data_IF_389264077861
#
_entry.id   IF_389264077861
#
_cell.length_a   1.000
_cell.length_b   1.000
_cell.length_c   1.000
_cell.angle_alpha   90.00
_cell.angle_beta   90.00
_cell.angle_gamma   90.00
#
_symmetry.space_group_name_H-M   'P 1'
#
loop_
_entity.id
_entity.type
_entity.pdbx_description
1 polymer ?
#
# COMPACT_ATOMS: atom_id res chain seq x y z
N UNK A 1 44.18 5.26 29.78
CA UNK A 1 43.20 4.04 29.13
C UNK A 1 42.11 3.93 29.14
N UNK A 2 41.69 4.70 30.78
CA UNK A 2 40.35 4.67 30.75
C UNK A 2 39.40 5.65 30.21
N UNK A 3 40.01 6.83 29.97
CA UNK A 3 39.22 8.01 29.07
C UNK A 3 38.86 7.49 27.45
N UNK A 4 39.30 7.12 27.02
CA UNK A 4 39.12 6.13 25.55
C UNK A 4 38.11 5.01 25.98
N UNK A 5 37.68 5.09 26.45
CA UNK A 5 36.61 3.43 26.65
C UNK A 5 35.68 4.24 26.99
N UNK A 6 35.60 5.14 27.40
CA UNK A 6 34.43 5.97 28.49
C UNK A 6 33.76 7.19 27.21
N UNK A 7 34.68 7.10 26.31
CA UNK A 7 34.50 8.39 24.83
C UNK A 7 33.72 7.20 24.12
N UNK A 8 34.25 6.03 23.98
CA UNK A 8 34.02 5.03 22.98
C UNK A 8 31.84 4.67 23.00
N UNK A 9 31.93 4.75 24.30
CA UNK A 9 30.40 4.36 25.10
C UNK A 9 29.77 5.66 25.01
N UNK A 10 30.15 6.47 25.23
CA UNK A 10 29.33 7.89 24.60
C UNK A 10 29.14 7.90 23.41
N UNK A 11 29.77 7.24 22.68
CA UNK A 11 29.78 7.54 21.15
C UNK A 11 28.72 6.83 20.62
N UNK A 12 28.69 5.57 21.17
CA UNK A 12 27.73 4.09 20.94
C UNK A 12 26.63 4.35 21.23
N UNK A 13 26.52 5.14 22.66
CA UNK A 13 25.61 5.41 23.25
C UNK A 13 24.24 6.53 22.40
N UNK A 14 24.94 7.62 22.03
CA UNK A 14 24.98 8.50 20.96
C UNK A 14 23.97 8.10 19.90
N UNK A 15 24.82 7.10 19.16
CA UNK A 15 24.99 6.63 18.09
C UNK A 15 23.19 6.01 18.20
N UNK A 16 23.26 4.59 18.90
CA UNK A 16 21.97 3.81 19.45
C UNK A 16 20.94 4.98 19.15
N UNK A 17 20.79 6.15 20.39
CA UNK A 17 19.99 6.88 20.42
C UNK A 17 19.15 7.65 19.20
N UNK A 18 20.31 8.04 18.60
CA UNK A 18 20.05 8.58 17.01
C UNK A 18 19.42 7.63 16.03
N UNK A 19 19.98 6.76 16.23
CA UNK A 19 19.39 5.44 15.37
C UNK A 19 18.05 5.27 15.71
N UNK A 20 17.78 4.91 17.02
CA UNK A 20 16.03 4.60 17.79
C UNK A 20 15.88 6.29 17.89
N UNK A 21 15.31 7.47 17.55
CA UNK A 21 15.21 8.37 17.23
C UNK A 21 14.85 8.48 15.66
N UNK A 22 15.57 8.34 14.80
CA UNK A 22 15.63 8.33 13.43
C UNK A 22 14.57 7.18 13.06
N UNK A 23 14.59 6.19 13.71
CA UNK A 23 13.49 4.80 13.77
C UNK A 23 12.42 5.33 14.04
N UNK A 24 11.72 6.18 15.13
CA UNK A 24 10.82 6.79 15.57
C UNK A 24 10.21 7.84 14.57
N UNK A 25 11.17 8.66 13.90
CA UNK A 25 11.14 9.84 12.80
C UNK A 25 10.42 9.40 11.55
N UNK A 26 11.09 8.21 11.00
CA UNK A 26 11.03 7.70 9.51
C UNK A 26 9.53 7.40 9.60
N UNK A 27 9.07 7.85 8.27
CA UNK A 27 7.73 7.94 7.82
C UNK A 27 7.72 6.34 7.43
N UNK A 28 6.41 5.83 7.92
CA UNK A 28 5.84 4.38 7.13
C UNK A 28 5.82 4.54 5.72
N UNK A 29 6.48 3.80 4.63
CA UNK A 29 6.52 4.17 3.27
C UNK A 29 5.48 2.73 2.86
N UNK A 30 4.05 3.73 2.50
CA UNK A 30 2.44 2.74 2.10
C UNK A 30 2.93 3.05 0.46
N UNK A 31 2.47 1.96 0.26
CA UNK A 31 2.23 1.97 -1.81
C UNK A 31 0.95 1.81 -1.65
N UNK A 32 -0.23 2.10 -2.40
CA UNK A 32 -1.44 2.16 -2.53
C UNK A 32 -1.88 1.80 -4.02
N UNK A 33 -1.95 0.55 -4.65
CA UNK A 33 -1.56 0.19 -6.09
C UNK A 33 -3.74 -0.27 -6.04
N UNK A 34 -3.37 -0.57 -7.63
CA UNK A 34 -5.25 -1.09 -7.65
C UNK A 34 -5.57 -0.30 -8.62
N UNK A 35 -6.88 -1.17 -9.71
CA UNK A 35 -7.61 -0.35 -10.74
C UNK A 35 -8.18 0.79 -10.57
N UNK A 36 -8.57 1.58 -11.78
CA UNK A 36 -9.06 2.54 -11.49
C UNK A 36 -10.58 2.77 -10.90
N UNK A 37 -11.16 3.79 -10.30
CA UNK A 37 -12.33 3.71 -9.19
C UNK A 37 -12.08 3.03 -8.26
N UNK A 38 -10.98 2.05 -8.03
CA UNK A 38 -11.43 1.78 -6.12
C UNK A 38 -11.49 2.44 -5.18
N UNK A 39 -11.04 3.93 -5.08
CA UNK A 39 -11.12 4.70 -4.52
C UNK A 39 -9.60 4.96 -3.71
N UNK A 40 -8.31 4.75 -4.39
CA UNK A 40 -7.07 5.16 -4.19
C UNK A 40 -7.46 6.76 -3.32
N UNK A 41 -7.34 7.53 -4.68
CA UNK A 41 -7.29 8.75 -4.34
C UNK A 41 -8.37 9.06 -2.89
N UNK A 42 -9.69 8.68 -2.38
CA UNK A 42 -10.35 8.89 -1.60
C UNK A 42 -9.83 8.76 -0.33
N UNK A 43 -9.32 7.48 -0.49
CA UNK A 43 -8.22 6.79 0.98
C UNK A 43 -7.04 7.65 1.14
N UNK A 44 -6.45 8.17 0.04
CA UNK A 44 -5.39 9.40 0.44
C UNK A 44 -5.74 10.84 0.75
N UNK A 45 -6.97 10.83 0.45
CA UNK A 45 -7.70 12.21 0.81
C UNK A 45 -8.00 12.11 2.42
N UNK A 46 -8.80 10.81 2.73
CA UNK A 46 -9.04 10.83 3.80
C UNK A 46 -8.19 10.94 5.39
N UNK A 47 -6.79 10.31 4.28
CA UNK A 47 -5.51 10.16 5.04
C UNK A 47 -4.67 11.50 5.70
N UNK A 48 -5.11 12.88 4.64
CA UNK A 48 -4.77 13.99 4.62
C UNK A 48 -5.56 14.90 5.05
N UNK A 49 -6.52 14.57 4.69
CA UNK A 49 -7.51 16.44 4.86
C UNK A 49 -8.46 15.89 6.14
N UNK A 50 -9.25 16.58 6.87
CA UNK A 50 -9.51 16.59 8.44
C UNK A 50 -10.85 16.90 7.74
N UNK A 51 -11.74 15.87 8.17
CA UNK A 51 -13.54 16.05 8.01
C UNK A 51 -14.06 14.88 7.57
N UNK A 52 -15.28 15.13 6.66
CA UNK A 52 -15.81 14.60 5.71
C UNK A 52 -15.06 14.65 4.29
N UNK A 53 -15.15 13.57 3.85
CA UNK A 53 -14.63 13.98 2.70
C UNK A 53 -16.22 13.88 1.54
N UNK A 54 -15.91 14.82 0.57
CA UNK A 54 -17.06 14.65 -0.45
C UNK A 54 -16.51 13.82 -1.66
N UNK A 55 -17.03 12.95 -2.19
CA UNK A 55 -17.48 12.35 -3.24
C UNK A 55 -16.19 12.59 -4.35
N UNK A 56 -15.44 12.16 -4.87
CA UNK A 56 -14.37 13.03 -5.56
C UNK A 56 -15.12 12.66 -7.38
N UNK A 57 -15.36 13.59 -7.75
CA UNK A 57 -15.86 13.87 -9.33
C UNK A 57 -15.40 12.89 -10.45
N UNK A 58 -16.00 12.05 -11.05
CA UNK A 58 -15.79 11.26 -12.13
C UNK A 58 -14.81 11.91 -13.09
N UNK A 59 -14.76 13.83 -13.10
CA UNK A 59 -13.83 13.81 -13.86
C UNK A 59 -12.39 14.39 -13.44
N UNK A 60 -12.23 14.13 -12.07
CA UNK A 60 -11.16 14.04 -10.90
C UNK A 60 -10.38 12.82 -10.75
N UNK A 61 -10.65 12.07 -11.56
CA UNK A 61 -10.52 10.80 -11.42
C UNK A 61 -8.54 10.76 -11.77
N UNK A 62 -7.90 9.98 -10.91
CA UNK A 62 -6.19 10.08 -11.35
C UNK A 62 -6.25 9.29 -12.73
N UNK A 63 -7.25 9.52 -13.46
CA UNK A 63 -6.65 8.70 -14.98
C UNK A 63 -6.15 10.02 -15.44
N UNK A 64 -6.12 11.17 -15.20
CA UNK A 64 -4.78 11.81 -16.13
C UNK A 64 -4.10 11.97 -15.01
N UNK A 65 -3.80 11.59 -13.75
CA UNK A 65 -2.49 11.95 -13.19
C UNK A 65 -1.99 11.63 -13.80
N UNK A 66 -1.29 12.55 -14.89
CA UNK A 66 -0.07 13.05 -15.08
C UNK A 66 0.79 12.34 -16.04
N UNK A 67 -0.16 12.11 -17.18
CA UNK A 67 1.02 12.46 -18.69
C UNK A 67 1.05 13.72 -18.85
N UNK A 68 0.87 14.41 -18.17
CA UNK A 68 1.14 15.88 -18.07
C UNK A 68 3.21 15.98 -17.53
N UNK A 69 3.19 14.95 -17.14
CA UNK A 69 4.98 14.71 -16.56
C UNK A 69 5.94 13.96 -17.43
N UNK A 70 4.98 13.55 -18.38
CA UNK A 70 5.68 12.73 -19.70
C UNK A 70 7.44 13.30 -20.04
N UNK A 71 7.71 14.37 -19.74
CA UNK A 71 8.64 15.28 -19.79
C UNK A 71 9.94 15.08 -18.90
N UNK A 72 9.75 14.70 -17.96
CA UNK A 72 10.69 14.30 -16.70
C UNK A 72 10.16 13.57 -15.49
N UNK A 73 10.15 12.64 -15.18
CA UNK A 73 9.97 11.86 -13.97
C UNK A 73 10.09 12.49 -13.08
N UNK A 74 9.34 13.70 -12.65
CA UNK A 74 9.10 14.47 -11.05
C UNK A 74 8.55 13.50 -10.30
N UNK A 75 9.15 12.84 -9.42
CA UNK A 75 8.67 12.24 -8.47
C UNK A 75 7.27 12.11 -8.07
N UNK A 76 6.34 11.53 -7.96
CA UNK A 76 4.45 12.14 -7.38
C UNK A 76 5.29 12.43 -6.47
N UNK A 77 4.58 13.60 -5.81
CA UNK A 77 4.73 14.74 -4.33
C UNK A 77 4.40 13.92 -3.89
N UNK A 78 4.98 13.25 -3.00
CA UNK A 78 5.37 12.62 -1.88
C UNK A 78 5.00 13.13 -0.81
N UNK A 79 4.03 13.51 -0.56
CA UNK A 79 3.11 14.59 0.67
C UNK A 79 3.08 13.91 2.08
N UNK A 80 4.10 14.70 2.43
CA UNK A 80 4.29 14.09 4.46
C UNK A 80 2.59 14.06 4.46
N UNK A 81 2.25 12.71 4.66
CA UNK A 81 0.75 13.26 5.53
C UNK A 81 1.11 12.26 7.31
N UNK A 82 0.72 13.41 7.86
CA UNK A 82 0.28 13.07 9.32
C UNK A 82 -0.80 12.81 9.63
N UNK A 83 -0.69 11.22 9.21
CA UNK A 83 -2.18 10.44 9.79
C UNK A 83 -2.88 10.45 11.09
N UNK A 84 -3.84 10.64 11.31
CA UNK A 84 -4.12 10.83 12.72
C UNK A 84 -4.35 9.36 13.34
N UNK A 85 -3.55 8.91 13.18
CA UNK A 85 -3.16 7.07 13.86
C UNK A 85 -2.39 8.32 15.20
N UNK A 86 -3.47 8.08 16.05
CA UNK A 86 -3.42 8.60 17.29
C UNK A 86 -2.80 7.61 18.41
N UNK A 87 -2.05 6.81 18.16
CA UNK A 87 -0.96 6.11 19.38
C UNK A 87 0.66 6.75 18.86
N UNK A 88 0.90 6.73 17.79
CA UNK A 88 1.99 7.02 17.22
C UNK A 88 2.02 7.92 16.24
N UNK A 89 2.75 9.30 16.70
CA UNK A 89 2.57 10.31 15.81
C UNK A 89 3.61 10.37 14.52
N UNK A 90 3.77 9.10 14.34
CA UNK A 90 4.42 8.84 13.14
C UNK A 90 3.46 8.88 11.45
N UNK A 91 4.64 9.36 10.95
CA UNK A 91 3.76 10.09 9.25
C UNK A 91 3.81 8.80 8.50
N UNK A 92 2.99 8.55 8.15
CA UNK A 92 2.85 7.78 6.58
C UNK A 92 3.20 8.55 5.45
N UNK A 93 3.85 8.06 4.71
CA UNK A 93 3.88 8.50 3.07
C UNK A 93 3.43 7.33 2.22
N UNK A 94 2.80 8.17 1.79
CA UNK A 94 1.92 7.06 0.24
C UNK A 94 1.88 7.70 -1.15
N UNK A 95 1.64 7.54 -2.52
CA UNK A 95 1.55 8.13 -3.07
C UNK A 95 0.35 7.64 -4.30
N UNK A 96 -0.22 8.46 -4.56
CA UNK A 96 -1.38 8.03 -5.60
C UNK A 96 -1.03 7.90 -6.86
N UNK A 97 -1.68 6.88 -7.61
CA UNK A 97 -0.60 6.47 -8.95
C UNK A 97 -2.03 5.93 -9.68
N UNK A 98 -1.87 6.44 -10.69
CA UNK A 98 -3.39 5.85 -11.50
C UNK A 98 -3.61 4.07 -11.94
N UNK A 99 -4.84 3.82 -11.84
CA UNK A 99 -5.09 2.37 -11.53
C UNK A 99 -5.51 1.76 -13.04
N UNK A 100 -5.03 2.43 -14.21
CA UNK A 100 -4.84 2.02 -15.79
C UNK A 100 -3.73 1.21 -15.88
N UNK A 101 -4.53 -0.10 -16.52
CA UNK A 101 -3.43 -1.05 -16.77
C UNK A 101 -1.81 -0.48 -17.59
N UNK A 102 -2.15 0.23 -18.11
CA UNK A 102 -0.60 0.91 -18.94
C UNK A 102 0.31 1.41 -18.21
N UNK A 103 -0.46 1.82 -16.92
CA UNK A 103 0.60 2.46 -15.86
C UNK A 103 1.08 1.59 -14.64
N UNK A 104 1.19 0.13 -14.97
CA UNK A 104 1.32 -0.66 -13.89
C UNK A 104 2.96 -0.73 -13.80
N UNK A 105 3.75 -0.45 -14.62
CA UNK A 105 5.18 0.03 -14.30
C UNK A 105 5.48 0.70 -13.52
N UNK A 106 4.31 2.31 -13.10
CA UNK A 106 4.75 2.93 -12.41
C UNK A 106 4.63 2.72 -10.75
N UNK A 107 4.15 2.04 -10.88
CA UNK A 107 3.58 0.88 -9.38
C UNK A 107 4.95 0.25 -8.95
N UNK A 108 5.66 -0.18 -10.02
CA UNK A 108 6.92 -1.20 -9.26
C UNK A 108 7.85 -0.01 -9.36
N UNK A 109 7.75 0.67 -10.25
CA UNK A 109 8.92 2.06 -10.01
C UNK A 109 9.06 2.86 -8.70
N UNK A 110 7.50 3.08 -8.23
CA UNK A 110 7.41 3.19 -7.16
C UNK A 110 7.64 2.54 -5.81
N UNK A 111 7.22 1.42 -5.94
CA UNK A 111 7.26 0.01 -5.21
C UNK A 111 9.00 -0.17 -4.32
N UNK A 112 9.84 -0.14 -5.85
CA UNK A 112 11.00 -0.35 -5.22
C UNK A 112 11.68 1.15 -5.01
N UNK A 113 11.49 1.88 -5.79
CA UNK A 113 11.90 3.45 -5.66
C UNK A 113 12.26 4.33 -4.54
N UNK A 114 11.32 3.96 -3.57
CA UNK A 114 10.82 4.36 -2.21
C UNK A 114 10.95 3.21 -1.14
N UNK A 115 11.05 1.98 -1.52
CA UNK A 115 11.09 1.02 -0.57
C UNK A 115 10.40 0.58 0.03
N UNK A 116 8.73 0.76 -0.57
CA UNK A 116 7.43 0.06 -0.11
C UNK A 116 7.32 -0.64 1.43
N UNK A 117 7.56 -0.58 2.14
CA UNK A 117 7.31 -1.33 3.30
C UNK A 117 5.91 -2.27 3.31
N UNK A 118 4.53 -1.37 3.77
CA UNK A 118 3.65 -1.85 3.19
C UNK A 118 2.93 -1.40 1.55
N UNK A 119 2.34 -2.67 1.06
CA UNK A 119 1.70 -2.86 -0.08
C UNK A 119 0.16 -2.69 0.33
N UNK A 120 -0.56 -1.77 -0.23
CA UNK A 120 -1.94 -1.85 -0.35
C UNK A 120 -2.28 -2.05 -1.50
N UNK A 121 -3.13 -3.25 -2.19
CA UNK A 121 -3.85 -3.70 -3.15
C UNK A 121 -5.47 -3.05 -3.05
N UNK A 122 -6.05 -2.02 -3.76
CA UNK A 122 -7.48 -2.17 -3.69
C UNK A 122 -8.34 -2.19 -4.56
N UNK A 123 -8.94 -3.09 -4.07
CA UNK A 123 -10.59 -3.60 -4.90
C UNK A 123 -11.77 -2.65 -4.68
N UNK A 124 -12.49 -2.85 -5.02
CA UNK A 124 -14.20 -2.69 -4.49
C UNK A 124 -15.12 -4.16 -4.94
N UNK A 125 -16.45 -3.61 -4.93
CA UNK A 125 -17.21 -4.63 -4.76
C UNK A 125 -18.26 -5.10 -6.52
N UNK A 126 -17.20 -4.14 -7.44
CA UNK A 126 -17.24 -4.80 -9.13
C UNK A 126 -16.55 -5.54 -9.41
N UNK A 127 -15.35 -6.27 -8.69
CA UNK A 127 -14.63 -7.83 -8.24
C UNK A 127 -15.74 -9.02 -8.36
N UNK A 128 -17.11 -8.64 -7.34
CA UNK A 128 -18.13 -9.58 -7.62
C UNK A 128 -19.04 -9.49 -8.56
N UNK A 129 -19.42 -8.20 -8.84
CA UNK A 129 -20.60 -8.36 -9.78
C UNK A 129 -20.13 -8.40 -11.43
N UNK A 130 -18.62 -7.96 -11.74
CA UNK A 130 -18.52 -7.72 -12.97
C UNK A 130 -17.11 -8.80 -13.33
N UNK A 131 -17.47 -9.79 -14.20
CA UNK A 131 -16.56 -10.81 -14.55
C UNK A 131 -14.91 -10.41 -14.91
N UNK A 132 -15.49 -8.74 -15.72
CA UNK A 132 -14.00 -8.26 -16.67
C UNK A 132 -13.45 -8.04 -15.68
N UNK A 133 -14.03 -6.80 -15.13
CA UNK A 133 -13.02 -5.78 -13.73
C UNK A 133 -12.39 -7.28 -12.94
N UNK A 134 -12.88 -8.14 -12.31
CA UNK A 134 -12.26 -9.39 -11.76
C UNK A 134 -11.47 -9.99 -12.30
N UNK A 135 -11.34 -9.70 -13.49
CA UNK A 135 -9.89 -10.50 -14.68
C UNK A 135 -8.98 -9.49 -14.36
N UNK A 136 -9.05 -8.40 -14.67
CA UNK A 136 -8.29 -7.31 -14.83
C UNK A 136 -7.64 -6.84 -13.55
N UNK A 137 -8.34 -6.88 -12.73
CA UNK A 137 -7.84 -6.74 -11.71
C UNK A 137 -6.74 -7.51 -10.97
N UNK A 138 -7.73 -8.78 -10.98
CA UNK A 138 -6.60 -10.01 -10.78
C UNK A 138 -5.17 -10.37 -11.56
N UNK A 139 -5.41 -10.17 -13.03
CA UNK A 139 -4.16 -9.36 -13.91
C UNK A 139 -2.90 -8.41 -13.46
N UNK A 140 -3.92 -7.77 -12.73
CA UNK A 140 -2.79 -6.62 -12.26
C UNK A 140 -2.40 -6.71 -11.30
N UNK A 141 -2.73 -7.35 -10.44
CA UNK A 141 -2.23 -8.00 -8.92
C UNK A 141 -1.14 -9.29 -8.97
N UNK A 142 -1.45 -10.02 -10.28
CA UNK A 142 -0.33 -10.50 -10.63
C UNK A 142 0.64 -10.07 -10.85
N UNK A 143 0.55 -9.22 -12.28
CA UNK A 143 1.61 -8.28 -12.23
C UNK A 143 2.68 -7.73 -11.44
N UNK A 144 1.94 -7.20 -10.52
CA UNK A 144 2.32 -6.77 -9.27
C UNK A 144 3.26 -7.46 -8.37
N UNK A 145 2.27 -8.82 -8.31
CA UNK A 145 3.06 -10.51 -7.35
C UNK A 145 4.24 -10.70 -8.13
N UNK A 146 3.84 -10.92 -9.34
CA UNK A 146 5.62 -11.08 -9.98
C UNK A 146 6.72 -10.83 -10.15
N UNK A 147 6.38 -8.97 -9.90
CA UNK A 147 7.47 -8.41 -9.45
C UNK A 147 8.27 -7.80 -8.03
N UNK A 148 7.27 -8.46 -7.64
CA UNK A 148 7.44 -8.65 -5.60
C UNK A 148 8.17 -9.92 -5.44
N UNK A 149 7.95 -11.17 -6.24
CA UNK A 149 8.55 -12.75 -5.83
C UNK A 149 9.57 -12.76 -6.93
N UNK A 150 9.62 -12.04 -7.69
CA UNK A 150 10.72 -12.69 -9.46
C UNK A 150 12.22 -11.72 -8.82
N UNK A 151 13.54 -12.66 -8.85
CA UNK A 151 14.52 -12.04 -8.63
C UNK A 151 15.13 -11.08 -9.97
N UNK A 152 13.99 -11.29 -11.38
CA UNK A 152 14.29 -10.33 -12.07
C UNK A 152 12.92 -9.24 -12.37
N UNK A 153 13.11 -8.29 -11.99
CA UNK A 153 12.14 -7.12 -11.94
C UNK A 153 11.88 -6.42 -13.33
N UNK A 154 10.68 -6.49 -14.31
CA UNK A 154 10.29 -5.88 -15.31
C UNK A 154 11.76 -4.89 -15.66
N UNK A 155 11.71 -5.18 -17.17
CA UNK A 155 12.82 -4.06 -18.00
C UNK A 155 12.67 -3.14 -18.05
N UNK A 156 11.28 -2.67 -17.59
CA UNK A 156 10.69 -1.07 -18.07
C UNK A 156 10.71 0.26 -16.94
N UNK A 157 11.75 -0.59 -15.95
CA UNK A 157 12.19 0.38 -14.84
C UNK A 157 13.16 0.84 -14.96
N UNK A 158 13.90 1.94 -13.94
CA UNK A 158 14.70 2.98 -14.06
C UNK A 158 15.72 1.71 -13.26
N UNK A 159 17.37 2.27 -14.05
CA UNK A 159 18.46 1.54 -13.30
C UNK A 159 18.32 1.61 -11.14
N UNK A 160 17.81 2.57 -11.06
CA UNK A 160 17.77 3.08 -9.47
C UNK A 160 16.93 1.98 -8.75
N UNK A 161 15.67 1.68 -9.40
CA UNK A 161 14.08 1.20 -9.39
C UNK A 161 15.03 -0.78 -9.26
N UNK A 162 15.58 -1.22 -10.27
CA UNK A 162 16.15 -1.90 -10.18
C UNK A 162 17.26 -2.59 -9.65
N UNK A 163 18.17 -1.82 -9.30
CA UNK A 163 19.13 -2.20 -8.63
C UNK A 163 18.99 -2.32 -6.96
N UNK A 164 17.85 -1.76 -6.43
CA UNK A 164 16.95 -1.31 -4.79
C UNK A 164 16.13 -2.68 -5.35
N UNK A 165 15.18 -3.04 -6.03
CA UNK A 165 14.72 -4.53 -6.25
C UNK A 165 15.26 -5.83 -5.75
N UNK A 166 16.68 -5.93 -6.44
CA UNK A 166 17.62 -6.88 -5.95
C UNK A 166 17.91 -7.21 -4.65
N UNK A 167 17.41 -5.92 -3.15
CA UNK A 167 18.14 -6.22 -1.89
C UNK A 167 17.37 -5.96 -1.24
N UNK A 168 15.74 -5.31 -2.15
CA UNK A 168 14.50 -5.28 -1.27
C UNK A 168 13.40 -5.83 -1.46
N UNK A 169 12.21 -6.13 -0.70
CA UNK A 169 11.46 -6.87 -0.63
C UNK A 169 10.29 -6.25 -0.04
N UNK A 170 9.03 -5.88 -0.18
CA UNK A 170 7.46 -5.60 0.57
C UNK A 170 7.64 -6.34 1.94
N UNK A 171 7.57 -6.06 3.46
CA UNK A 171 7.19 -6.76 4.46
C UNK A 171 6.27 -7.15 4.38
N UNK A 172 5.05 -6.29 4.27
CA UNK A 172 3.56 -6.46 4.30
C UNK A 172 2.58 -6.34 2.89
N UNK A 173 1.64 -7.18 2.62
CA UNK A 173 0.73 -7.28 1.68
C UNK A 173 -0.55 -6.75 2.02
N UNK A 174 -1.51 -5.93 1.79
CA UNK A 174 -2.73 -5.99 1.99
C UNK A 174 -3.77 -5.79 0.62
N UNK A 175 -4.32 -7.12 0.22
CA UNK A 175 -5.52 -6.88 -0.12
C UNK A 175 -6.64 -6.43 0.64
N UNK A 176 -6.94 -4.85 0.00
CA UNK A 176 -8.13 -4.09 0.29
C UNK A 176 -9.48 -3.72 -0.20
N UNK A 177 -10.62 -4.33 0.25
CA UNK A 177 -11.32 -4.54 -0.24
C UNK A 177 -12.34 -2.93 0.27
N UNK A 178 -12.59 -2.18 -0.65
CA UNK A 178 -13.17 -0.98 -0.77
C UNK A 178 -14.03 -0.61 -1.19
N UNK A 179 -15.49 -0.10 -0.14
CA UNK A 179 -16.55 0.48 -0.81
C UNK A 179 -17.54 -0.73 0.17
N UNK A 180 -17.56 -0.86 1.63
CA UNK A 180 -17.54 -1.92 1.88
C UNK A 180 -19.43 -2.05 2.38
N UNK A 181 -19.47 -0.78 2.65
CA UNK A 181 -20.91 -0.26 2.40
C UNK A 181 -22.08 -0.52 1.23
N UNK A 182 -21.58 -1.38 0.23
CA UNK A 182 -22.23 -1.58 -1.10
C UNK A 182 -22.22 -2.95 -0.87
N UNK A 183 -21.42 -3.50 -0.31
CA UNK A 183 -21.21 -5.35 -0.37
C UNK A 183 -20.56 -5.83 0.98
N UNK A 184 -21.18 -5.00 2.07
CA UNK A 184 -20.95 -6.05 3.54
C UNK A 184 -22.44 -6.27 3.85
N UNK A 185 -22.22 -7.69 3.97
CA UNK A 185 -23.71 -8.36 4.23
C UNK A 185 -23.64 -9.06 5.56
N UNK A 186 -24.72 -10.23 6.05
CA UNK A 186 -24.03 -11.18 7.09
C UNK A 186 -23.32 -12.11 7.31
N UNK A 187 -23.25 -12.72 6.03
CA UNK A 187 -22.44 -13.67 5.31
C UNK A 187 -20.52 -13.47 5.60
N UNK A 188 -20.43 -11.80 5.21
CA UNK A 188 -19.26 -11.17 4.77
C UNK A 188 -19.02 -11.06 6.35
N UNK A 189 -19.72 -10.52 7.06
CA UNK A 189 -19.75 -10.35 8.88
C UNK A 189 -19.02 -11.90 9.34
N UNK A 190 -19.79 -13.07 9.04
CA UNK A 190 -19.42 -14.36 9.40
C UNK A 190 -18.25 -14.20 9.37
N UNK A 191 -17.99 -14.70 8.27
CA UNK A 191 -16.30 -14.96 7.61
C UNK A 191 -15.23 -13.88 8.01
N UNK A 192 -15.85 -12.74 8.02
CA UNK A 192 -14.34 -11.77 9.12
C UNK A 192 -14.19 -12.27 10.17
N UNK A 193 -15.37 -12.15 10.98
CA UNK A 193 -15.37 -12.95 12.38
C UNK A 193 -14.69 -14.06 12.82
N UNK A 194 -14.56 -15.07 11.66
CA UNK A 194 -13.88 -16.12 11.99
C UNK A 194 -12.39 -16.40 11.04
N UNK A 195 -11.93 -15.27 10.55
CA UNK A 195 -10.91 -15.14 10.44
C UNK A 195 -10.92 -15.18 8.75
N UNK A 196 -11.96 -15.40 8.09
CA UNK A 196 -12.21 -16.63 6.71
C UNK A 196 -12.43 -15.64 5.73
N UNK A 197 -11.61 -14.68 5.37
CA UNK A 197 -12.10 -13.42 4.99
C UNK A 197 -12.11 -14.29 3.30
N UNK A 198 -10.83 -15.04 3.35
CA UNK A 198 -10.18 -15.78 1.58
C UNK A 198 -11.25 -16.30 1.51
N UNK A 199 -12.56 -16.65 1.86
CA UNK A 199 -13.44 -17.69 1.42
C UNK A 199 -14.41 -16.46 0.10
N UNK A 200 -14.52 -15.79 0.81
CA UNK A 200 -15.74 -14.55 0.79
C UNK A 200 -15.49 -14.57 -0.88
N UNK A 201 -16.81 -14.70 -2.13
CA UNK A 201 -16.53 -14.48 -3.42
C UNK A 201 -15.92 -13.75 -4.12
N UNK A 202 -15.82 -12.38 -3.49
CA UNK A 202 -15.21 -11.41 -4.01
C UNK A 202 -13.31 -11.48 -3.71
N UNK A 203 -13.04 -12.49 -3.05
CA UNK A 203 -11.97 -12.33 -2.91
C UNK A 203 -10.77 -13.56 -3.73
N UNK A 204 -11.78 -14.47 -4.33
CA UNK A 204 -11.76 -15.78 -4.98
C UNK A 204 -10.61 -15.33 -6.58
N UNK A 205 -10.78 -14.26 -7.04
CA UNK A 205 -10.05 -13.79 -8.25
C UNK A 205 -8.71 -13.72 -7.35
N UNK A 206 -8.33 -13.63 -6.23
CA UNK A 206 -7.06 -13.62 -6.02
C UNK A 206 -6.06 -14.05 -5.38
N UNK A 207 -6.82 -15.37 -4.82
CA UNK A 207 -6.53 -16.62 -4.01
C UNK A 207 -5.01 -16.73 -4.34
N UNK A 208 -5.12 -17.13 -5.80
CA UNK A 208 -3.45 -17.19 -5.61
C UNK A 208 -2.42 -16.74 -5.98
N UNK A 209 -2.75 -15.17 -6.05
CA UNK A 209 -1.98 -14.36 -5.67
C UNK A 209 -0.75 -13.90 -4.61
N UNK A 210 -2.61 -13.99 -3.70
CA UNK A 210 -1.72 -14.25 -2.35
C UNK A 210 -1.67 -15.43 -1.29
N UNK A 211 -1.32 -16.86 -2.18
CA UNK A 211 -0.99 -17.79 -2.07
C UNK A 211 0.85 -17.74 -2.38
N UNK A 212 0.84 -17.26 -3.98
CA UNK A 212 2.19 -16.96 -4.14
C UNK A 212 3.36 -16.07 -3.28
N UNK A 213 2.32 -14.86 -3.01
CA UNK A 213 2.75 -13.85 -1.87
C UNK A 213 3.43 -14.80 -0.55
N UNK A 214 2.16 -15.68 0.29
CA UNK A 214 2.79 -16.36 1.35
C UNK A 214 4.13 -17.37 0.92
N UNK A 215 3.45 -17.70 -0.03
CA UNK A 215 5.23 -18.81 -0.56
C UNK A 215 6.78 -17.96 -0.84
N UNK A 216 6.70 -16.79 -0.85
CA UNK A 216 7.75 -16.04 -1.15
C UNK A 216 7.85 -15.46 0.14
N UNK A 217 7.38 -15.94 1.17
CA UNK A 217 7.72 -14.92 2.87
C UNK A 217 7.22 -13.62 2.99
N UNK A 218 6.34 -13.01 1.63
CA UNK A 218 5.54 -11.73 2.53
C UNK A 218 4.05 -12.32 2.73
N UNK A 219 3.97 -11.57 4.11
CA UNK A 219 2.95 -11.81 4.67
C UNK A 219 2.11 -10.64 3.80
N UNK A 220 0.59 -11.46 3.66
CA UNK A 220 -0.36 -11.22 3.01
C UNK A 220 -1.71 -11.26 3.84
N UNK A 221 -2.23 -10.06 4.06
CA UNK A 221 -3.73 -9.97 4.59
C UNK A 221 -4.76 -9.47 3.59
N UNK A 222 -5.98 -10.00 4.01
CA UNK A 222 -7.15 -9.29 3.82
C UNK A 222 -7.95 -8.53 4.64
N UNK A 223 -8.49 -7.16 4.00
CA UNK A 223 -9.19 -6.25 4.76
C UNK A 223 -10.45 -5.78 3.90
N UNK A 224 -11.44 -5.22 4.71
CA UNK A 224 -12.50 -4.58 4.25
C UNK A 224 -12.75 -2.95 4.86
N UNK A 225 -12.88 -2.01 4.14
CA UNK A 225 -13.28 -0.42 4.46
C UNK A 225 -14.32 0.03 3.39
N UNK A 226 -14.35 1.03 4.16
CA UNK A 226 -15.10 2.26 3.28
C UNK A 226 -14.35 3.62 3.07
N UNK A 227 -13.67 3.71 2.17
CA UNK A 227 -12.41 5.12 2.18
C UNK A 227 -13.84 6.08 2.47
N UNK A 228 -14.68 6.34 1.69
CA UNK A 228 -15.80 7.60 1.89
C UNK A 228 -16.26 7.84 3.03
N UNK A 229 -16.71 6.78 3.69
CA UNK A 229 -17.39 7.04 5.51
C UNK A 229 -16.16 6.71 6.23
N UNK A 230 -15.01 6.65 6.41
CA UNK A 230 -14.36 6.39 7.30
C UNK A 230 -14.35 4.99 7.83
N UNK A 231 -15.13 3.86 7.24
CA UNK A 231 -15.43 3.07 8.15
C UNK A 231 -14.47 1.68 8.17
N UNK A 232 -13.54 1.11 9.03
CA UNK A 232 -12.65 0.87 9.06
C UNK A 232 -11.12 1.30 8.65
N UNK A 233 -10.64 2.18 8.00
CA UNK A 233 -9.87 2.86 7.81
C UNK A 233 -8.43 3.08 8.92
N UNK A 234 -9.02 3.63 9.58
CA UNK A 234 -8.13 3.95 10.55
C UNK A 234 -8.15 2.57 11.68
N UNK A 235 -8.96 1.82 11.68
CA UNK A 235 -8.48 0.22 12.64
C UNK A 235 -7.53 -0.29 11.84
N UNK A 236 -7.82 -0.85 10.35
CA UNK A 236 -7.41 -1.68 9.50
C UNK A 236 -5.65 -1.10 9.23
N UNK A 237 -5.70 0.31 9.04
CA UNK A 237 -4.18 1.05 8.95
C UNK A 237 -3.93 0.72 10.25
N UNK A 238 -3.87 1.09 11.33
CA UNK A 238 -3.20 0.76 12.73
C UNK A 238 -2.95 -0.57 12.72
N UNK A 239 -3.82 -1.21 12.09
CA UNK A 239 -3.37 -2.80 12.94
C UNK A 239 -2.05 -3.34 11.92
N UNK A 240 -2.18 -2.99 10.33
CA UNK A 240 -1.14 -3.42 9.13
C UNK A 240 0.20 -2.52 9.80
N UNK A 241 0.01 -1.16 10.27
CA UNK A 241 0.99 -0.59 10.78
C UNK A 241 2.06 -1.40 11.71
N UNK A 242 1.07 -1.40 12.71
CA UNK A 242 1.72 -2.24 14.25
C UNK A 242 2.27 -3.73 13.62
N UNK A 243 2.28 -3.93 12.69
CA UNK A 243 2.56 -5.44 11.58
C UNK A 243 3.79 -5.36 11.28
N UNK A 244 4.38 -4.14 10.79
CA UNK A 244 5.34 -3.75 10.48
C UNK A 244 7.02 -3.73 11.12
#
# INVERSE_FOLDING_TARGET
MASALVAGHMLMASASAFYALYRILRPYRVGIYGPSMVGKTTLDQYLTVPGDIDPIPYEMRTAHAKADNATGFRSPRSTRKQVRLVKEKKPIRTTDLAGDPMFRNLWIEDMFGREVELVIFMIDHRAMIFKQFAMDASASLSYLVDNMTKKDVSKNISRKAKKKSKKYTPKLFCLMINKMDLWWDHQAARLWQLGLQKEHPIVAPFRESLKRLRKAGIRAEVMAMSSQHGINVQKNLIELLDSL
#
